data_IF_645792057752
#
_entry.id   IF_645792057752
#
_cell.length_a   1.000
_cell.length_b   1.000
_cell.length_c   1.000
_cell.angle_alpha   90.00
_cell.angle_beta   90.00
_cell.angle_gamma   90.00
#
_symmetry.space_group_name_H-M   'P 1'
#
loop_
_entity.id
_entity.type
_entity.pdbx_description
1 polymer ?
#
# COMPACT_ATOMS: atom_id res chain seq x y z
N UNK A 1 -18.66 -3.88 -8.34
CA UNK A 1 -17.61 -4.66 -7.54
C UNK A 1 -17.05 -3.56 -7.50
N UNK A 2 -16.64 -2.66 -5.92
CA UNK A 2 -16.07 -1.86 -5.96
C UNK A 2 -15.08 -2.10 -4.94
N UNK A 3 -14.94 -2.97 -4.44
CA UNK A 3 -13.33 -3.32 -3.69
C UNK A 3 -12.44 -3.85 -3.97
N UNK A 4 -12.21 -4.05 -5.85
CA UNK A 4 -11.56 -5.04 -6.51
C UNK A 4 -10.27 -4.07 -6.53
N UNK A 5 -10.70 -2.62 -6.74
CA UNK A 5 -9.32 -1.68 -7.19
C UNK A 5 -8.67 -1.53 -5.67
N UNK A 6 -9.09 -1.69 -4.75
CA UNK A 6 -8.81 -1.53 -3.26
C UNK A 6 -7.40 -3.27 -2.95
N UNK A 7 -7.57 -3.90 -3.21
CA UNK A 7 -6.91 -4.99 -3.18
C UNK A 7 -5.46 -5.26 -4.11
N UNK A 8 -4.34 -5.23 -3.77
CA UNK A 8 -2.96 -5.69 -4.21
C UNK A 8 -3.29 -7.11 -5.18
N UNK A 9 -2.51 -7.12 -6.14
CA UNK A 9 -2.65 -8.50 -6.63
C UNK A 9 -2.11 -9.65 -5.86
N UNK A 10 -1.06 -9.24 -5.25
CA UNK A 10 -1.01 -10.82 -3.77
C UNK A 10 -2.36 -10.28 -2.58
N UNK A 11 -3.71 -10.22 -2.45
CA UNK A 11 -4.88 -9.79 -1.64
C UNK A 11 -4.05 -8.81 -0.37
N UNK A 12 -3.01 -8.09 -1.23
CA UNK A 12 -2.71 -6.92 0.43
C UNK A 12 -3.91 -5.94 0.03
N UNK A 13 -4.38 -5.58 1.07
CA UNK A 13 -5.69 -4.70 1.32
C UNK A 13 -5.34 -3.27 1.43
N UNK A 14 -5.32 -2.42 0.39
CA UNK A 14 -4.76 -1.31 0.53
C UNK A 14 -5.92 -0.07 1.00
N UNK A 15 -6.92 -0.45 1.30
CA UNK A 15 -8.13 0.55 0.93
C UNK A 15 -8.94 0.57 2.79
N UNK A 16 -7.39 -0.08 4.03
CA UNK A 16 -7.57 0.85 5.13
C UNK A 16 -6.29 1.18 5.16
N UNK A 17 -5.51 1.59 4.18
CA UNK A 17 -3.96 2.53 4.30
C UNK A 17 -4.84 3.89 4.24
N UNK A 18 -4.67 5.24 5.11
CA UNK A 18 -5.11 6.15 4.89
C UNK A 18 -4.33 6.70 3.65
N UNK A 19 -2.93 6.54 2.95
CA UNK A 19 -2.30 7.42 2.22
C UNK A 19 -2.49 6.48 1.09
N UNK A 20 -3.24 5.71 1.22
CA UNK A 20 -3.69 5.18 -0.23
C UNK A 20 -5.19 5.68 -0.53
N UNK A 21 -5.89 5.90 0.36
CA UNK A 21 -7.63 6.60 0.53
C UNK A 21 -7.49 8.25 0.57
N UNK A 22 -6.23 8.57 0.16
CA UNK A 22 -5.65 9.96 0.16
C UNK A 22 -6.24 11.27 1.50
N UNK A 23 -6.74 9.77 2.30
CA UNK A 23 -7.28 10.64 3.78
C UNK A 23 -6.18 11.41 4.78
N UNK A 24 -5.25 11.38 4.73
CA UNK A 24 -3.93 11.15 5.37
C UNK A 24 -3.54 13.25 4.89
N UNK A 25 -3.79 13.13 3.62
CA UNK A 25 -3.86 14.53 2.52
C UNK A 25 -4.31 15.29 2.65
N UNK A 26 -5.72 14.80 2.19
CA UNK A 26 -7.08 16.16 2.86
C UNK A 26 -6.72 16.31 3.99
N UNK A 27 -6.81 15.62 5.01
CA UNK A 27 -6.85 15.90 6.50
C UNK A 27 -5.52 17.32 6.32
N UNK A 28 -4.00 16.90 6.19
CA UNK A 28 -3.32 17.90 6.29
C UNK A 28 -3.83 19.42 5.55
N UNK A 29 -3.91 19.12 4.34
CA UNK A 29 -4.35 20.04 3.22
C UNK A 29 -5.50 20.67 3.80
N UNK A 30 -6.67 20.39 4.95
CA UNK A 30 -7.39 21.14 5.75
C UNK A 30 -7.15 21.86 7.04
N UNK A 31 -6.03 21.33 7.41
CA UNK A 31 -5.52 21.86 8.78
C UNK A 31 -4.50 22.79 8.33
N UNK A 32 -3.78 22.67 6.91
CA UNK A 32 -3.00 23.88 6.66
C UNK A 32 -4.02 25.44 6.37
N UNK A 33 -4.86 24.74 5.47
CA UNK A 33 -5.96 25.75 5.37
C UNK A 33 -6.10 26.95 6.99
N UNK A 34 -6.41 26.00 7.55
CA UNK A 34 -6.74 26.63 8.58
C UNK A 34 -6.16 27.26 9.63
N UNK A 35 -4.65 26.55 10.08
CA UNK A 35 -3.90 27.11 10.60
C UNK A 35 -2.81 28.27 9.96
N UNK A 36 -3.08 28.65 8.60
CA UNK A 36 -2.89 29.79 7.69
C UNK A 36 -3.56 30.92 7.92
N UNK A 37 -4.47 30.51 7.77
CA UNK A 37 -5.74 31.65 8.03
C UNK A 37 -6.03 32.10 9.72
N UNK A 38 -6.20 31.41 10.68
CA UNK A 38 -6.26 31.97 12.10
C UNK A 38 -5.48 31.57 12.69
N UNK A 39 -4.16 30.95 12.39
CA UNK A 39 -3.00 30.65 13.56
C UNK A 39 -2.11 31.08 13.67
N UNK A 40 -1.50 32.39 11.94
CA UNK A 40 -0.28 32.96 12.02
C UNK A 40 0.18 33.38 13.02
N UNK A 41 -0.53 34.15 14.11
CA UNK A 41 -0.24 35.04 15.19
C UNK A 41 0.97 33.92 16.35
N UNK A 42 0.78 32.53 16.00
CA UNK A 42 1.90 31.65 16.55
C UNK A 42 3.38 31.88 16.31
N UNK A 43 3.59 32.37 14.92
CA UNK A 43 4.83 32.65 14.28
C UNK A 43 5.49 33.66 15.43
N UNK A 44 5.06 35.01 15.66
CA UNK A 44 5.60 35.81 16.67
C UNK A 44 5.45 35.77 18.00
N UNK A 45 4.34 34.95 18.19
CA UNK A 45 4.03 35.03 20.17
C UNK A 45 4.35 33.89 20.60
N UNK A 46 4.38 32.63 20.33
CA UNK A 46 4.85 31.28 20.40
C UNK A 46 6.00 30.17 20.23
N UNK A 47 7.23 30.94 21.32
CA UNK A 47 8.28 30.21 21.08
C UNK A 47 8.45 28.77 21.39
N UNK A 48 7.71 28.19 21.42
CA UNK A 48 7.85 26.51 21.99
C UNK A 48 7.11 26.24 20.48
N UNK A 49 6.84 26.64 19.85
CA UNK A 49 5.85 25.96 18.09
C UNK A 49 6.69 26.61 16.92
N UNK A 50 7.42 25.65 16.50
CA UNK A 50 8.01 25.71 15.20
C UNK A 50 6.90 26.07 13.71
N UNK A 51 6.30 27.11 13.83
CA UNK A 51 5.19 27.52 13.43
C UNK A 51 5.75 26.76 11.50
N UNK A 52 7.04 27.91 11.30
CA UNK A 52 7.16 27.28 9.75
C UNK A 52 7.68 25.97 9.38
N UNK A 53 8.50 25.16 10.14
CA UNK A 53 8.48 23.83 10.66
C UNK A 53 7.42 22.75 10.46
N UNK A 54 6.40 23.31 11.30
CA UNK A 54 4.66 22.71 11.14
C UNK A 54 4.17 22.89 9.79
N UNK A 55 4.49 23.63 9.17
CA UNK A 55 3.51 24.18 7.55
C UNK A 55 4.52 22.93 6.81
N UNK A 56 5.92 23.01 6.50
CA UNK A 56 6.40 21.92 6.27
C UNK A 56 5.75 20.51 5.71
N UNK A 57 5.94 19.97 7.44
CA UNK A 57 4.73 18.90 7.67
C UNK A 57 4.34 18.23 7.15
N UNK A 58 2.82 19.27 7.69
CA UNK A 58 2.29 19.18 6.54
C UNK A 58 2.13 19.22 5.35
N UNK A 59 3.00 20.13 4.74
CA UNK A 59 3.21 19.72 3.24
C UNK A 59 3.55 18.06 2.64
N UNK A 60 4.37 18.04 3.65
CA UNK A 60 4.90 16.52 3.57
C UNK A 60 3.99 15.57 3.34
N UNK A 61 3.25 15.53 4.35
CA UNK A 61 1.89 14.76 4.66
C UNK A 61 0.69 15.03 3.19
N UNK A 62 0.30 16.20 2.84
CA UNK A 62 -0.02 16.30 1.35
C UNK A 62 0.36 15.90 0.14
N UNK A 63 1.42 15.43 0.38
CA UNK A 63 2.13 14.38 -0.93
C UNK A 63 2.48 13.03 -0.61
N UNK A 64 1.96 12.75 0.54
CA UNK A 64 2.09 11.54 1.06
C UNK A 64 0.61 10.34 0.62
N UNK A 65 0.93 10.57 -1.02
CA UNK A 65 -0.14 9.64 -1.84
C UNK A 65 0.52 8.79 -2.24
N UNK A 66 -0.23 6.82 -2.01
CA UNK A 66 0.00 5.80 -2.02
C UNK A 66 -0.50 5.66 -3.44
N UNK A 67 0.22 5.34 -4.59
CA UNK A 67 -0.79 4.79 -5.34
C UNK A 67 -1.36 3.20 -5.32
N UNK A 68 -0.80 2.53 -4.53
CA UNK A 68 -1.45 1.11 -4.00
C UNK A 68 -0.50 0.42 -4.49
N UNK A 69 -0.61 -0.75 -4.51
CA UNK A 69 0.26 -1.91 -5.04
C UNK A 69 -0.17 -2.33 -6.38
N UNK A 70 -0.81 -1.78 -7.34
CA UNK A 70 -0.97 -1.73 -8.57
C UNK A 70 -0.99 -0.58 -9.69
N UNK A 71 -0.83 0.35 -8.99
CA UNK A 71 -0.62 1.43 -9.36
C UNK A 71 0.84 2.00 -9.01
N UNK A 72 1.48 0.93 -8.15
CA UNK A 72 3.35 1.70 -7.63
C UNK A 72 4.24 1.09 -8.67
N UNK A 73 5.16 1.59 -9.23
CA UNK A 73 6.13 1.52 -10.24
C UNK A 73 7.27 1.10 -9.19
N UNK A 74 6.85 0.52 -8.19
CA UNK A 74 8.09 0.46 -7.68
C UNK A 74 8.60 -1.11 -7.15
N UNK A 75 10.00 -1.20 -7.68
CA UNK A 75 10.15 -2.95 -7.92
C UNK A 75 10.58 -3.75 -6.33
N UNK A 76 10.27 -3.12 -5.31
CA UNK A 76 10.44 -4.23 -4.01
C UNK A 76 9.82 -5.29 -3.61
N UNK A 77 8.58 -5.04 -4.43
CA UNK A 77 8.17 -6.66 -4.62
C UNK A 77 8.50 -7.16 -5.64
N UNK A 78 9.46 -8.30 -4.99
CA UNK A 78 9.31 -9.63 -5.99
C UNK A 78 8.56 -10.04 -6.92
N UNK A 79 7.30 -10.29 -6.36
CA UNK A 79 6.53 -10.99 -7.04
C UNK A 79 6.03 -10.22 -8.12
N UNK A 80 5.95 -8.66 -8.13
CA UNK A 80 6.09 -8.37 -9.66
C UNK A 80 7.01 -8.88 -10.64
N UNK A 81 7.64 -9.32 -10.17
CA UNK A 81 8.71 -9.74 -11.59
C UNK A 81 7.93 -10.80 -11.56
N UNK A 82 7.49 -11.96 -11.86
CA UNK A 82 6.23 -13.10 -12.26
C UNK A 82 5.70 -12.38 -13.38
N UNK A 83 5.94 -13.30 -14.36
CA UNK A 83 5.69 -13.11 -15.78
C UNK A 83 4.01 -12.55 -15.81
N UNK A 84 2.61 -13.42 -15.24
CA UNK A 84 1.73 -13.47 -15.56
C UNK A 84 0.96 -11.86 -14.58
N UNK A 85 2.25 -11.78 -13.57
CA UNK A 85 1.49 -10.11 -13.22
C UNK A 85 1.99 -8.75 -13.84
N UNK A 86 3.48 -9.07 -14.62
CA UNK A 86 3.79 -8.05 -15.61
C UNK A 86 2.55 -7.72 -16.63
N UNK A 87 2.55 -9.28 -17.24
CA UNK A 87 1.61 -9.02 -18.37
C UNK A 87 -0.07 -8.85 -17.94
N UNK A 88 -0.24 -8.28 -17.03
CA UNK A 88 -1.42 -8.56 -16.22
C UNK A 88 -2.66 -9.47 -16.38
N UNK A 89 -2.36 -10.48 -16.33
CA UNK A 89 -2.92 -11.61 -16.38
C UNK A 89 -3.88 -12.24 -15.23
N UNK A 90 -2.68 -11.52 -13.99
CA UNK A 90 -3.36 -12.17 -12.69
C UNK A 90 -3.67 -10.91 -11.69
N UNK A 91 -5.56 -11.47 -11.54
CA UNK A 91 -6.26 -10.41 -10.95
C UNK A 91 -5.81 -10.43 -9.25
N UNK A 92 -6.12 -11.53 -8.75
CA UNK A 92 -5.68 -12.07 -7.76
C UNK A 92 -4.57 -13.15 -7.63
N UNK A 93 -3.30 -13.06 -7.00
CA UNK A 93 -2.36 -14.46 -6.93
C UNK A 93 -3.06 -15.49 -6.24
N UNK A 94 -4.36 -14.86 -5.17
CA UNK A 94 -4.35 -16.35 -4.06
C UNK A 94 -5.38 -17.45 -5.35
N UNK A 95 -5.79 -17.02 -6.37
CA UNK A 95 -6.72 -16.96 -7.36
C UNK A 95 -6.16 -17.84 -8.83
N UNK A 96 -5.21 -17.27 -8.24
CA UNK A 96 -4.09 -18.20 -9.30
C UNK A 96 -3.41 -19.51 -9.27
N UNK A 97 -3.74 -20.92 -9.61
CA UNK A 97 -3.24 -21.67 -9.46
C UNK A 97 -1.81 -21.86 -10.05
N UNK A 98 -1.28 -21.35 -10.95
CA UNK A 98 0.12 -21.20 -12.01
C UNK A 98 0.43 -20.61 -10.95
N UNK A 99 0.68 -19.49 -9.67
CA UNK A 99 1.35 -18.49 -8.82
C UNK A 99 2.17 -19.02 -8.09
N UNK A 100 2.28 -20.58 -7.78
CA UNK A 100 3.29 -21.03 -6.62
C UNK A 100 4.27 -21.50 -7.73
N UNK A 101 4.23 -21.24 -9.09
CA UNK A 101 4.91 -21.76 -9.71
C UNK A 101 6.65 -21.02 -10.05
N UNK A 102 5.81 -19.01 -9.76
CA UNK A 102 6.66 -17.98 -9.87
C UNK A 102 8.02 -18.75 -8.73
N UNK A 103 8.76 -18.07 -9.40
CA UNK A 103 10.38 -18.62 -8.48
C UNK A 103 10.43 -17.41 -7.57
N UNK A 104 9.75 -16.25 -7.83
CA UNK A 104 9.96 -14.67 -6.99
C UNK A 104 8.64 -15.14 -5.86
N UNK A 105 8.22 -15.96 -5.83
CA UNK A 105 6.77 -16.08 -4.47
C UNK A 105 7.64 -16.78 -3.13
N UNK A 106 8.83 -17.04 -3.57
CA UNK A 106 9.45 -17.82 -1.99
C UNK A 106 8.99 -19.13 -1.81
N UNK A 107 7.70 -19.63 -2.53
CA UNK A 107 7.24 -20.81 -2.37
C UNK A 107 7.64 -21.87 -2.98
N UNK A 108 8.67 -22.63 -2.16
CA UNK A 108 9.22 -24.04 -3.03
C UNK A 108 7.92 -24.85 -2.48
N UNK A 109 7.63 -25.21 -3.82
CA UNK A 109 6.90 -27.03 -3.50
C UNK A 109 7.22 -27.51 -3.29
N UNK A 110 7.14 -27.53 -1.37
CA UNK A 110 7.28 -28.69 -1.02
C UNK A 110 5.74 -29.82 -0.86
N UNK A 111 6.37 -30.64 -1.55
CA UNK A 111 4.95 -31.47 -2.56
C UNK A 111 3.83 -31.62 -1.33
N UNK A 112 2.72 -30.94 -1.14
CA UNK A 112 1.46 -31.27 -1.20
C UNK A 112 1.23 -33.02 -1.87
N UNK A 113 1.45 -33.50 -2.34
CA UNK A 113 1.17 -35.19 -2.12
C UNK A 113 2.29 -36.04 -1.72
N UNK A 114 1.73 -36.63 -0.87
CA UNK A 114 2.03 -38.37 -0.19
C UNK A 114 1.37 -38.40 1.32
N UNK A 115 0.21 -38.56 1.12
CA UNK A 115 -0.65 -38.91 2.47
C UNK A 115 -1.84 -39.95 2.06
N UNK A 116 -1.42 -40.95 1.10
CA UNK A 116 -2.41 -42.15 0.42
C UNK A 116 -1.33 -43.45 0.42
N UNK A 117 -0.70 -43.71 1.45
CA UNK A 117 -0.26 -44.91 1.66
C UNK A 117 -0.20 -45.65 3.09
N UNK A 118 -1.30 -45.11 3.77
CA UNK A 118 -0.86 -46.18 5.39
C UNK A 118 -2.81 -46.40 5.49
N UNK A 119 -2.87 -47.10 5.40
CA UNK A 119 -4.33 -47.85 6.27
C UNK A 119 -4.37 -49.06 5.47
N UNK A 120 -3.27 -50.01 5.33
CA UNK A 120 -3.87 -51.19 5.05
C UNK A 120 -2.91 -52.00 5.79
N UNK A 121 -3.11 -52.10 7.23
CA UNK A 121 -2.42 -53.73 8.33
C UNK A 121 -3.24 -52.86 9.01
#
# INVERSE_FOLDING_TARGET
>A
MEYNNKLGRCGIYCGQCRAFSSEIAELATQLKKYVVRDFTWLKENEDSFDYDNFLKGLGWFMDSICPGCRGSEETWCDVKKCSKILDDLVYNCLLCEEFSECTFTGIKETGILTSLSILSL
#
